data_IF_997943917122
#
_entry.id   IF_997943917122
#
_cell.length_a   1.000
_cell.length_b   1.000
_cell.length_c   1.000
_cell.angle_alpha   90.00
_cell.angle_beta   90.00
_cell.angle_gamma   90.00
#
_symmetry.space_group_name_H-M   'P 1'
#
loop_
_entity.id
_entity.type
_entity.pdbx_description
1 polymer ?
#
# COMPACT_ATOMS: atom_id res chain seq x y z
N UNK A 1 -25.20 -4.66 22.49
CA UNK A 1 -23.85 -4.00 21.70
C UNK A 1 -22.49 -4.18 22.42
N UNK A 2 -21.55 -4.80 22.69
CA UNK A 2 -20.32 -5.10 23.93
C UNK A 2 -19.81 -3.95 23.27
N UNK A 3 -19.16 -2.98 24.20
CA UNK A 3 -18.46 -2.06 23.94
C UNK A 3 -17.04 -3.24 23.72
N UNK A 4 -16.32 -2.67 22.75
CA UNK A 4 -15.03 -3.81 22.19
C UNK A 4 -13.93 -3.33 23.00
N UNK A 5 -13.05 -3.62 23.79
CA UNK A 5 -12.12 -3.29 24.78
C UNK A 5 -11.35 -2.28 24.10
N UNK A 6 -10.45 -1.78 24.84
CA UNK A 6 -9.69 -0.71 23.85
C UNK A 6 -8.20 -1.74 23.72
N UNK A 7 -8.04 -2.46 24.14
CA UNK A 7 -6.59 -3.19 23.94
C UNK A 7 -7.19 -4.61 22.83
N UNK A 8 -8.18 -4.91 22.51
CA UNK A 8 -8.84 -6.12 21.20
C UNK A 8 -9.14 -5.17 19.79
N UNK A 9 -9.25 -3.82 20.10
CA UNK A 9 -9.41 -2.67 18.98
C UNK A 9 -7.97 -2.36 18.43
N UNK A 10 -6.47 -2.30 19.47
CA UNK A 10 -5.36 -2.56 19.09
C UNK A 10 -4.46 -3.44 18.55
N UNK A 11 -5.14 -4.54 19.10
CA UNK A 11 -4.95 -5.83 18.21
C UNK A 11 -5.40 -6.18 17.05
N UNK A 12 -6.99 -5.70 16.46
CA UNK A 12 -7.21 -5.72 15.53
C UNK A 12 -6.92 -4.87 14.69
N UNK A 13 -6.74 -3.61 14.89
CA UNK A 13 -6.19 -2.74 13.69
C UNK A 13 -4.66 -2.93 13.13
N UNK A 14 -3.73 -3.40 14.13
CA UNK A 14 -2.56 -4.07 14.04
C UNK A 14 -2.79 -5.40 12.57
N UNK A 15 -3.76 -6.72 13.47
CA UNK A 15 -3.93 -7.28 12.30
C UNK A 15 -4.37 -6.98 11.07
N UNK A 16 -5.07 -5.92 11.32
CA UNK A 16 -5.41 -5.27 9.83
C UNK A 16 -4.54 -4.71 9.00
N UNK A 17 -3.47 -4.36 9.57
CA UNK A 17 -2.37 -3.24 8.89
C UNK A 17 -1.33 -4.27 8.37
N UNK A 18 -1.41 -5.88 9.06
CA UNK A 18 -0.63 -6.52 8.42
C UNK A 18 -0.82 -7.26 7.38
N UNK A 19 -2.34 -7.81 7.56
CA UNK A 19 -2.82 -8.39 6.41
C UNK A 19 -3.18 -7.18 5.33
N UNK A 20 -3.28 -6.11 5.25
CA UNK A 20 -3.35 -5.24 4.03
C UNK A 20 -2.03 -5.05 3.58
N UNK A 21 -1.00 -5.38 4.51
CA UNK A 21 0.75 -5.40 3.57
C UNK A 21 0.81 -6.42 3.06
N UNK A 22 0.50 -7.78 3.47
CA UNK A 22 0.53 -8.74 2.63
C UNK A 22 0.10 -8.51 0.90
N UNK A 23 -1.36 -8.15 1.16
CA UNK A 23 -1.96 -8.52 0.17
C UNK A 23 -1.22 -7.43 -1.26
N UNK A 24 -0.80 -6.51 -0.37
CA UNK A 24 -0.14 -5.33 -1.14
C UNK A 24 0.92 -6.01 -1.83
N UNK A 25 1.79 -6.54 -0.92
CA UNK A 25 2.78 -7.16 -1.42
C UNK A 25 2.59 -8.58 -2.33
N UNK A 26 1.52 -9.01 -2.75
CA UNK A 26 1.21 -10.29 -3.66
C UNK A 26 0.67 -9.49 -4.35
N UNK A 27 0.02 -8.62 -4.05
CA UNK A 27 -0.50 -7.70 -6.08
C UNK A 27 0.48 -7.40 -7.22
N UNK A 28 1.62 -6.24 -5.73
CA UNK A 28 2.46 -6.04 -6.38
C UNK A 28 3.62 -7.24 -7.61
N UNK A 29 3.73 -8.68 -6.18
CA UNK A 29 4.66 -9.76 -7.19
C UNK A 29 3.66 -10.10 -8.02
N UNK A 30 2.76 -10.39 -8.28
CA UNK A 30 2.21 -10.82 -9.35
C UNK A 30 1.63 -9.74 -10.64
N UNK A 31 1.68 -8.62 -9.98
CA UNK A 31 1.21 -7.23 -10.66
C UNK A 31 2.84 -7.17 -11.62
N UNK A 32 4.07 -7.50 -10.79
CA UNK A 32 5.54 -8.08 -11.42
C UNK A 32 5.60 -8.89 -12.58
N UNK A 33 5.00 -10.07 -12.00
CA UNK A 33 5.25 -11.00 -12.99
C UNK A 33 4.39 -11.39 -14.25
N UNK A 34 3.27 -10.53 -14.20
CA UNK A 34 2.44 -10.37 -15.32
C UNK A 34 3.12 -9.00 -16.12
N UNK A 35 3.59 -8.22 -15.92
CA UNK A 35 4.14 -7.55 -16.55
C UNK A 35 5.72 -7.74 -17.49
N UNK A 36 6.68 -9.14 -16.53
CA UNK A 36 7.77 -9.27 -17.19
C UNK A 36 6.89 -10.57 -18.31
N UNK A 37 5.90 -10.81 -18.33
CA UNK A 37 4.83 -11.84 -19.26
C UNK A 37 4.82 -10.92 -20.46
N UNK A 38 4.80 -10.12 -20.68
CA UNK A 38 4.30 -9.03 -21.50
C UNK A 38 2.42 -9.47 -21.76
N UNK A 39 2.12 -9.43 -20.15
CA UNK A 39 0.46 -9.48 -20.78
C UNK A 39 0.04 -7.84 -19.90
N UNK A 40 1.15 -6.80 -20.57
CA UNK A 40 0.32 -5.05 -20.17
C UNK A 40 -0.10 -4.84 -18.92
N UNK A 41 -1.04 -4.01 -18.63
CA UNK A 41 -1.65 -3.75 -17.47
C UNK A 41 -2.79 -4.55 -16.98
N UNK A 42 -2.49 -5.51 -15.74
CA UNK A 42 -3.18 -6.37 -15.05
C UNK A 42 -4.17 -6.15 -14.18
N UNK A 43 -5.44 -6.86 -14.04
CA UNK A 43 -5.99 -6.50 -12.85
C UNK A 43 -5.02 -6.72 -11.50
N UNK A 44 -4.28 -7.40 -11.01
CA UNK A 44 -3.55 -7.20 -9.58
C UNK A 44 -2.55 -5.62 -9.57
N UNK A 45 -2.37 -5.27 -10.98
CA UNK A 45 -1.57 -3.82 -10.37
C UNK A 45 -2.85 -3.08 -10.66
N UNK A 46 -4.46 -2.65 -11.14
CA UNK A 46 -5.03 -2.25 -10.79
C UNK A 46 -5.50 -1.95 -9.08
N UNK A 47 -5.87 -3.60 -8.86
CA UNK A 47 -6.45 -3.81 -7.46
C UNK A 47 -5.08 -3.10 -6.33
N UNK A 48 -3.51 -3.34 -6.90
CA UNK A 48 -2.53 -2.75 -5.71
C UNK A 48 -3.02 -0.71 -6.37
N UNK A 49 -3.42 -0.43 -7.10
CA UNK A 49 -2.97 1.13 -6.95
C UNK A 49 -4.84 1.66 -6.30
N UNK A 50 -5.34 0.81 -6.36
CA UNK A 50 -6.90 1.19 -6.36
C UNK A 50 -6.56 1.20 -4.52
N UNK A 51 -5.64 0.11 -3.73
CA UNK A 51 -6.00 0.22 -2.22
C UNK A 51 -4.75 1.16 -1.94
N UNK A 52 -3.35 1.80 -2.40
CA UNK A 52 -3.04 3.08 -2.19
C UNK A 52 -3.84 4.17 -2.06
N UNK A 53 -4.87 4.17 -3.24
CA UNK A 53 -5.76 5.49 -3.40
C UNK A 53 -6.56 5.94 -2.52
N UNK A 54 -7.01 4.41 -2.12
CA UNK A 54 -8.34 4.22 -0.78
C UNK A 54 -7.60 4.96 0.34
N UNK A 55 -6.01 4.55 0.76
CA UNK A 55 -5.74 4.72 2.06
C UNK A 55 -5.46 6.04 2.43
N UNK A 56 -4.66 6.61 0.97
CA UNK A 56 -4.48 7.87 0.76
C UNK A 56 -5.61 9.02 1.16
N UNK A 57 -6.83 8.18 0.46
CA UNK A 57 -8.29 9.31 0.56
C UNK A 57 -8.73 9.00 2.19
N UNK A 58 -8.65 8.15 2.68
CA UNK A 58 -9.03 7.82 4.14
C UNK A 58 -8.59 8.28 4.97
N UNK A 59 -7.06 8.36 4.63
CA UNK A 59 -6.02 9.55 5.95
C UNK A 59 -6.14 10.75 5.33
N UNK A 60 -6.33 11.03 3.63
CA UNK A 60 -6.69 12.64 3.82
C UNK A 60 -8.06 13.45 5.06
N UNK A 61 -8.97 12.45 4.69
CA UNK A 61 -10.38 12.51 5.29
C UNK A 61 -9.92 12.51 6.97
N UNK A 62 -9.23 11.85 7.62
CA UNK A 62 -9.08 11.72 8.72
C UNK A 62 -8.17 12.71 9.57
N UNK A 63 -7.00 13.01 8.41
CA UNK A 63 -5.84 14.57 8.54
C UNK A 63 -7.13 15.82 9.20
N UNK A 64 -8.00 15.84 7.92
CA UNK A 64 -8.99 17.14 7.84
C UNK A 64 -9.36 17.23 8.95
N UNK A 65 -9.77 15.68 9.53
CA UNK A 65 -11.09 15.78 11.03
C UNK A 65 -9.88 16.24 12.04
N UNK A 66 -8.30 16.14 11.87
CA UNK A 66 -7.54 16.27 13.00
C UNK A 66 -7.06 17.15 13.34
N UNK A 67 -6.85 18.35 12.09
CA UNK A 67 -5.44 19.10 11.87
C UNK A 67 -4.57 18.83 12.17
N UNK A 68 -3.83 18.10 12.56
CA UNK A 68 -2.39 17.13 12.89
C UNK A 68 -1.32 17.48 12.51
N UNK A 69 -0.50 17.97 12.50
CA UNK A 69 0.73 18.33 11.47
C UNK A 69 2.00 17.20 11.99
N UNK A 70 1.39 16.71 12.97
CA UNK A 70 2.94 15.35 12.85
C UNK A 70 2.44 14.37 11.79
N UNK A 71 0.92 14.11 11.94
CA UNK A 71 0.09 13.02 10.93
C UNK A 71 0.75 12.94 9.66
N UNK A 72 0.83 14.39 8.88
CA UNK A 72 1.37 14.97 7.85
C UNK A 72 2.46 14.09 7.94
N UNK A 73 3.60 13.98 8.04
CA UNK A 73 5.47 13.55 8.53
C UNK A 73 5.25 12.13 8.41
N UNK A 74 3.59 11.32 8.64
CA UNK A 74 4.27 9.82 8.63
C UNK A 74 2.94 9.45 7.48
N UNK A 75 2.44 10.20 6.78
CA UNK A 75 1.41 10.09 5.22
C UNK A 75 2.97 10.09 4.34
N UNK A 76 3.52 11.32 4.47
CA UNK A 76 5.23 11.28 3.57
C UNK A 76 6.35 9.55 3.58
N UNK A 77 5.91 9.29 4.83
CA UNK A 77 7.37 8.07 4.84
C UNK A 77 6.20 7.27 4.23
N UNK A 78 5.18 7.44 4.71
CA UNK A 78 3.97 6.13 3.47
C UNK A 78 4.01 5.65 2.13
N UNK A 79 4.09 6.91 1.82
CA UNK A 79 4.20 7.31 0.38
C UNK A 79 5.70 6.98 -0.46
N UNK A 80 6.71 7.68 0.26
CA UNK A 80 8.12 7.50 -0.10
C UNK A 80 8.48 6.01 -0.03
N UNK A 81 8.13 5.18 1.10
CA UNK A 81 8.38 3.45 1.26
C UNK A 81 7.51 2.77 -0.27
N UNK A 82 6.57 3.29 -0.58
CA UNK A 82 5.32 2.84 -1.67
C UNK A 82 6.24 2.90 -2.85
N UNK A 83 6.87 4.21 -2.71
CA UNK A 83 6.98 5.16 -4.19
C UNK A 83 8.80 4.19 -4.33
N UNK A 84 8.84 3.80 -3.60
CA UNK A 84 10.56 3.02 -3.12
C UNK A 84 10.43 1.80 -3.52
N UNK A 85 9.61 1.08 -2.97
CA UNK A 85 9.16 -0.20 -3.84
C UNK A 85 8.84 -0.46 -5.08
N UNK A 86 7.72 0.55 -5.61
CA UNK A 86 7.67 0.68 -7.30
C UNK A 86 9.08 1.12 -7.94
N UNK A 87 9.94 1.90 -7.65
CA UNK A 87 11.10 2.17 -8.42
C UNK A 87 11.86 0.93 -8.63
N UNK A 88 12.17 -0.04 -7.01
CA UNK A 88 12.91 -0.37 -7.45
C UNK A 88 12.31 -2.33 -7.79
N UNK A 89 10.81 -2.18 -8.10
CA UNK A 89 10.54 -3.24 -8.88
C UNK A 89 10.65 -2.53 -10.67
N UNK A 90 10.53 -1.15 -10.40
CA UNK A 90 11.09 -0.75 -12.08
C UNK A 90 12.60 -0.77 -12.32
N UNK A 91 13.24 -0.78 -11.36
CA UNK A 91 15.04 -0.83 -11.46
C UNK A 91 15.64 -2.56 -11.94
N UNK A 92 14.79 -3.15 -11.64
CA UNK A 92 14.66 -4.96 -11.34
C UNK A 92 14.63 -4.99 -13.13
N UNK A 93 13.34 -4.28 -13.18
CA UNK A 93 12.86 -4.48 -14.81
C UNK A 93 13.79 -4.38 -15.69
N UNK A 94 14.48 -3.36 -15.47
CA UNK A 94 15.29 -2.75 -16.76
C UNK A 94 16.71 -3.81 -16.27
N UNK A 95 16.79 -3.73 -15.80
CA UNK A 95 18.12 -5.11 -15.26
C UNK A 95 17.54 -6.33 -16.22
N UNK A 96 16.64 -6.94 -16.30
CA UNK A 96 16.42 -8.08 -16.63
C UNK A 96 15.89 -7.98 -18.94
N UNK A 97 15.76 -6.61 -19.11
CA UNK A 97 15.23 -6.15 -20.58
C UNK A 97 16.50 -5.51 -21.08
N UNK A 98 17.90 -5.72 -20.31
CA UNK A 98 19.08 -4.76 -20.59
C UNK A 98 20.06 -6.28 -21.03
N UNK A 99 19.95 -7.48 -21.09
CA UNK A 99 20.95 -8.77 -20.61
C UNK A 99 19.80 -9.58 -22.01
#
# INVERSE_FOLDING_TARGET
MHKMDEMEKVITLKSIRVSWIFIAMFLLGWGLKNYINGLGQTLPMVLFISQVVIVIISKYIYMIKVDDKESKGNLVKLVIIISILILAGYLLYYFKVGF
#
